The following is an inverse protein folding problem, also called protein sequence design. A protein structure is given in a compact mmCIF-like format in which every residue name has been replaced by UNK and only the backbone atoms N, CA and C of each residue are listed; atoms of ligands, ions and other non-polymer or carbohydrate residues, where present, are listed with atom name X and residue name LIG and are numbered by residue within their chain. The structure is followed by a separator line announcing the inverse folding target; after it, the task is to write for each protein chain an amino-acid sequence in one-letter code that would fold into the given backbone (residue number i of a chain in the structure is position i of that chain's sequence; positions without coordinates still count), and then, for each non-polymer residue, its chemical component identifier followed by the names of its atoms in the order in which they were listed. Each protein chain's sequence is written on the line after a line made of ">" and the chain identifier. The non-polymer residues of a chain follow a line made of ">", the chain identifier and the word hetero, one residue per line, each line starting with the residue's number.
data_IF_243194174159
#
_entry.id   IF_243194174159
#
_cell.length_a   1.000
_cell.length_b   1.000
_cell.length_c   1.000
_cell.angle_alpha   90.00
_cell.angle_beta   90.00
_cell.angle_gamma   90.00
#
_symmetry.space_group_name_H-M   'P 1'
#
loop_
_entity.id
_entity.type
_entity.pdbx_description
1 polymer ?
#
# COMPACT_ATOMS: atom_id res chain seq x y z
N UNK A 1 20.21 -20.66 13.27
CA UNK A 1 21.21 -18.89 12.96
C UNK A 1 20.82 -18.63 14.53
N UNK A 2 21.42 -17.35 14.40
CA UNK A 2 21.36 -16.23 15.84
C UNK A 2 20.64 -15.38 15.45
N UNK A 3 19.93 -14.52 16.26
CA UNK A 3 19.27 -13.47 16.35
C UNK A 3 19.48 -12.68 15.10
N UNK A 4 20.78 -12.23 15.02
CA UNK A 4 21.50 -10.92 14.27
C UNK A 4 21.18 -11.20 12.75
N UNK A 5 21.86 -12.61 12.23
CA UNK A 5 21.11 -13.36 11.36
C UNK A 5 19.54 -13.21 11.02
N UNK A 6 18.99 -13.44 11.83
CA UNK A 6 17.30 -13.51 11.41
C UNK A 6 17.24 -12.36 11.17
N UNK A 7 17.48 -11.21 11.99
CA UNK A 7 16.80 -9.66 11.42
C UNK A 7 17.51 -9.35 10.24
N UNK A 8 18.39 -9.17 10.41
CA UNK A 8 19.27 -9.49 8.91
C UNK A 8 18.68 -9.75 7.47
N UNK A 9 18.22 -10.99 7.55
CA UNK A 9 17.22 -11.56 6.85
C UNK A 9 15.98 -10.93 6.63
N UNK A 10 14.95 -10.07 7.34
CA UNK A 10 13.50 -9.91 7.32
C UNK A 10 13.90 -8.22 7.26
N UNK A 11 14.92 -7.42 7.62
CA UNK A 11 15.19 -6.40 8.06
C UNK A 11 14.56 -4.85 6.96
N UNK A 12 14.49 -5.67 5.81
CA UNK A 12 14.32 -4.55 4.58
C UNK A 12 12.03 -4.79 4.28
N UNK A 13 11.77 -5.49 4.80
CA UNK A 13 10.35 -6.28 4.91
C UNK A 13 9.62 -5.70 6.03
N UNK A 14 10.21 -4.51 6.89
CA UNK A 14 9.92 -4.88 8.37
C UNK A 14 9.37 -3.00 8.59
N UNK A 15 9.30 -2.86 9.72
CA UNK A 15 8.91 -1.16 10.08
C UNK A 15 10.46 -0.75 10.19
N UNK A 16 10.68 0.47 10.03
CA UNK A 16 11.67 1.14 10.15
C UNK A 16 12.16 1.42 11.76
N UNK A 17 11.24 1.75 12.34
CA UNK A 17 11.51 2.47 13.39
C UNK A 17 11.69 1.33 14.75
N UNK A 18 12.78 2.15 15.50
CA UNK A 18 13.50 1.49 16.90
C UNK A 18 12.35 0.91 17.53
N UNK A 19 11.74 0.64 17.83
CA UNK A 19 10.33 -0.06 18.52
C UNK A 19 10.06 -1.20 18.04
N UNK A 20 10.12 -1.47 17.10
CA UNK A 20 9.60 -2.13 16.41
C UNK A 20 10.60 -3.44 16.18
N UNK A 21 12.15 -3.08 16.21
CA UNK A 21 12.90 -3.13 15.76
C UNK A 21 13.67 -4.68 17.33
N UNK A 22 13.56 -3.39 18.26
CA UNK A 22 13.69 -3.72 19.30
C UNK A 22 12.47 -5.03 20.80
N UNK A 23 11.34 -5.20 19.71
CA UNK A 23 10.66 -5.57 19.99
C UNK A 23 10.65 -7.38 19.60
N UNK A 24 11.26 -7.12 18.27
CA UNK A 24 11.46 -8.46 17.35
C UNK A 24 12.83 -9.09 18.00
N UNK A 25 14.00 -8.30 18.36
CA UNK A 25 14.93 -8.69 18.95
C UNK A 25 14.81 -9.63 20.29
N UNK A 26 13.84 -8.60 21.01
CA UNK A 26 13.35 -9.46 22.25
C UNK A 26 12.75 -10.95 22.37
N UNK A 27 11.96 -10.84 21.54
CA UNK A 27 11.62 -11.95 21.14
C UNK A 27 12.17 -13.26 20.33
N UNK A 28 12.89 -12.81 19.42
CA UNK A 28 13.82 -13.50 18.98
C UNK A 28 14.88 -14.26 20.04
N UNK A 29 14.98 -12.91 20.85
CA UNK A 29 16.03 -13.82 21.75
C UNK A 29 16.06 -14.68 23.20
N UNK A 30 14.37 -14.77 23.01
CA UNK A 30 13.85 -15.86 24.26
C UNK A 30 13.44 -16.93 23.39
N UNK A 31 13.29 -17.40 22.60
CA UNK A 31 13.48 -18.34 21.32
C UNK A 31 14.71 -19.35 22.08
N UNK A 32 14.47 -20.63 22.03
CA UNK A 32 15.78 -21.26 21.82
C UNK A 32 15.98 -21.98 20.60
N UNK A 33 17.43 -22.15 20.45
CA UNK A 33 18.20 -22.17 18.76
C UNK A 33 16.95 -23.28 18.00
N UNK A 34 16.84 -24.47 18.81
CA UNK A 34 15.52 -25.38 17.67
C UNK A 34 14.22 -24.07 17.50
N UNK A 35 13.88 -23.40 18.19
CA UNK A 35 12.60 -22.58 17.81
C UNK A 35 12.99 -21.65 16.79
N UNK A 36 14.39 -21.16 17.01
CA UNK A 36 14.82 -20.30 15.99
C UNK A 36 14.92 -20.75 14.47
N UNK A 37 15.66 -22.28 14.63
CA UNK A 37 15.49 -22.74 13.81
C UNK A 37 14.03 -23.27 12.73
N UNK A 38 13.33 -23.00 13.45
CA UNK A 38 11.68 -23.73 13.21
C UNK A 38 11.51 -22.50 12.50
N UNK A 39 11.59 -21.60 12.84
CA UNK A 39 10.94 -20.11 12.29
C UNK A 39 11.56 -19.89 10.93
N UNK A 40 12.95 -19.71 10.94
CA UNK A 40 13.58 -20.10 9.76
C UNK A 40 13.21 -20.74 8.57
N UNK A 41 12.60 -21.78 9.09
CA UNK A 41 12.08 -22.99 7.92
C UNK A 41 10.84 -22.38 7.88
N UNK A 42 10.01 -21.49 8.39
CA UNK A 42 8.62 -21.05 8.19
C UNK A 42 8.77 -19.70 7.72
N UNK A 43 9.81 -18.71 7.62
CA UNK A 43 9.77 -17.63 7.21
C UNK A 43 9.57 -17.62 5.11
N UNK A 44 9.97 -18.58 4.86
CA UNK A 44 9.48 -18.30 3.32
C UNK A 44 7.89 -18.60 3.11
N UNK A 45 7.62 -18.73 3.68
CA UNK A 45 5.92 -19.63 3.71
C UNK A 45 4.82 -18.82 4.44
N UNK A 46 5.48 -17.88 5.07
CA UNK A 46 4.88 -16.70 5.78
C UNK A 46 4.79 -15.45 4.32
N UNK A 47 5.33 -15.81 3.45
CA UNK A 47 4.55 -14.74 2.74
C UNK A 47 5.16 -13.47 2.72
N UNK A 48 6.15 -12.89 3.10
CA UNK A 48 6.15 -11.25 3.32
C UNK A 48 6.57 -10.88 1.88
N UNK A 49 5.44 -9.77 2.44
CA UNK A 49 5.41 -9.14 0.74
C UNK A 49 6.56 -8.02 0.82
N UNK A 50 7.19 -7.88 -0.55
CA UNK A 50 8.72 -6.90 -0.76
C UNK A 50 7.56 -5.28 -0.57
N UNK A 51 7.73 -4.45 0.26
CA UNK A 51 7.48 -3.31 0.54
C UNK A 51 7.86 -2.19 -0.66
N UNK A 52 8.85 -2.71 -1.11
CA UNK A 52 9.26 -2.25 -2.80
C UNK A 52 8.61 -2.38 -4.19
N UNK A 53 7.94 -3.76 -4.13
CA UNK A 53 7.37 -4.47 -4.60
C UNK A 53 5.86 -3.39 -4.89
N UNK A 54 5.70 -3.36 -3.99
CA UNK A 54 3.69 -2.70 -3.30
C UNK A 54 3.78 -1.41 -3.51
N UNK A 55 5.08 -0.56 -3.40
CA UNK A 55 5.53 1.01 -3.47
C UNK A 55 5.25 1.11 -5.13
N UNK A 56 6.12 0.51 -5.84
CA UNK A 56 6.47 1.51 -7.34
C UNK A 56 5.58 0.23 -8.04
N UNK A 57 4.87 -0.75 -8.00
CA UNK A 57 4.19 -1.42 -8.87
C UNK A 57 2.99 -1.13 -8.27
N UNK A 58 2.79 -1.25 -7.12
CA UNK A 58 1.34 -1.35 -6.22
C UNK A 58 0.55 -0.39 -6.47
N UNK A 59 1.42 1.07 -5.89
CA UNK A 59 0.76 2.07 -5.19
C UNK A 59 1.37 3.40 -5.98
N UNK A 60 2.29 2.88 -6.80
CA UNK A 60 2.63 4.14 -7.91
C UNK A 60 2.36 3.98 -8.72
N UNK A 61 2.70 3.10 -9.52
CA UNK A 61 2.48 2.62 -11.22
C UNK A 61 0.44 2.45 -11.55
N UNK A 62 0.09 1.79 -10.22
CA UNK A 62 -1.20 1.15 -10.24
C UNK A 62 -2.48 1.73 -8.84
N UNK A 63 -1.36 2.50 -8.24
CA UNK A 63 -2.32 3.00 -7.12
C UNK A 63 -3.47 3.54 -7.54
N UNK A 64 -3.67 4.31 -8.58
CA UNK A 64 -4.81 4.88 -9.37
C UNK A 64 -5.81 4.05 -8.96
N UNK A 65 -5.71 2.38 -9.58
CA UNK A 65 -6.66 1.63 -9.51
C UNK A 65 -6.88 0.31 -8.00
N UNK A 66 -6.28 1.24 -7.37
CA UNK A 66 -6.33 0.82 -5.73
C UNK A 66 -5.50 -0.60 -5.43
N UNK A 67 -4.53 -0.88 -6.54
CA UNK A 67 -3.70 -2.13 -6.70
C UNK A 67 -3.01 -2.40 -4.94
N UNK A 68 -2.29 -1.41 -5.03
CA UNK A 68 -1.26 -0.91 -3.85
C UNK A 68 -2.21 -1.63 -2.84
N UNK A 69 -3.41 -1.37 -2.35
CA UNK A 69 -4.31 -1.73 -1.62
C UNK A 69 -4.90 -3.46 -1.09
N UNK A 70 -5.51 -3.59 -2.66
CA UNK A 70 -5.41 -5.27 -2.48
C UNK A 70 -4.19 -5.96 -2.40
N UNK A 71 -3.02 -5.14 -3.04
CA UNK A 71 -1.61 -6.20 -2.46
C UNK A 71 -1.43 -6.17 -0.85
N UNK A 72 -1.63 -5.72 -0.26
CA UNK A 72 -1.98 -5.49 1.20
C UNK A 72 -2.87 -6.39 1.73
N UNK A 73 -3.75 -6.33 1.13
CA UNK A 73 -5.57 -7.15 1.52
C UNK A 73 -6.57 -6.11 2.25
N UNK A 74 -6.34 -4.99 2.14
CA UNK A 74 -7.24 -3.85 2.27
C UNK A 74 -8.37 -3.98 0.78
N UNK A 75 -8.88 -4.55 0.51
CA UNK A 75 -10.03 -4.87 -0.61
C UNK A 75 -11.17 -4.54 -0.53
N UNK A 76 -11.43 -3.66 1.06
CA UNK A 76 -12.94 -2.57 1.01
C UNK A 76 -12.40 -1.03 0.37
N UNK A 77 -10.97 -0.49 1.13
CA UNK A 77 -10.22 0.72 0.32
C UNK A 77 -9.90 0.25 -0.63
N UNK A 78 -9.28 -0.79 -1.64
CA UNK A 78 -8.76 -1.08 -2.73
C UNK A 78 -10.09 -0.73 -3.76
N UNK A 79 -11.53 -1.48 -3.61
CA UNK A 79 -12.93 -1.42 -3.82
C UNK A 79 -13.16 -0.13 -4.23
N UNK A 80 -13.42 0.51 -2.85
CA UNK A 80 -13.60 2.23 -2.80
C UNK A 80 -12.87 2.47 -4.28
N UNK A 81 -11.34 2.78 -4.26
CA UNK A 81 -10.47 3.33 -4.95
C UNK A 81 -10.82 2.85 -7.00
N UNK A 82 -11.16 1.79 -6.96
CA UNK A 82 -11.18 1.32 -8.12
C UNK A 82 -12.92 2.31 -8.75
N UNK A 83 -13.40 2.09 -8.02
CA UNK A 83 -14.84 2.32 -8.16
C UNK A 83 -14.51 4.40 -8.40
N UNK A 84 -14.33 4.70 -7.70
CA UNK A 84 -13.72 6.38 -7.50
C UNK A 84 -13.23 6.26 -9.06
N UNK A 85 -12.27 5.83 -9.32
CA UNK A 85 -11.37 6.13 -10.48
C UNK A 85 -12.14 5.30 -12.18
N UNK A 86 -12.81 4.48 -11.85
CA UNK A 86 -14.31 4.54 -12.70
C UNK A 86 -14.74 5.58 -13.55
N UNK A 87 -15.73 6.25 -12.16
CA UNK A 87 -16.35 7.47 -12.12
C UNK A 87 -15.70 8.30 -12.43
N UNK A 88 -14.51 8.65 -12.06
CA UNK A 88 -13.31 9.90 -12.21
C UNK A 88 -13.30 10.04 -14.01
N UNK A 89 -12.66 8.81 -14.70
CA UNK A 89 -12.91 8.52 -15.78
C UNK A 89 -13.73 9.04 -16.97
N UNK A 90 -15.47 8.26 -16.33
CA UNK A 90 -16.63 9.03 -17.11
C UNK A 90 -16.94 10.68 -16.44
N UNK A 91 -16.70 11.40 -15.58
CA UNK A 91 -16.99 12.32 -15.45
C UNK A 91 -15.99 12.93 -16.17
N UNK A 92 -14.30 12.61 -16.22
CA UNK A 92 -13.45 13.89 -17.29
C UNK A 92 -14.23 13.36 -19.07
N UNK A 93 -14.67 12.33 -19.00
CA UNK A 93 -15.16 12.20 -20.72
C UNK A 93 -16.29 12.91 -20.98
N UNK A 94 -17.33 12.72 -19.91
CA UNK A 94 -18.76 13.94 -20.53
C UNK A 94 -18.03 14.86 -19.94
N UNK A 95 -17.36 15.46 -18.71
CA UNK A 95 -16.82 17.25 -19.09
C UNK A 95 -16.36 17.77 -20.25
N UNK A 96 -15.25 16.89 -20.78
CA UNK A 96 -14.86 17.10 -22.05
C UNK A 96 -15.65 17.39 -23.25
N UNK A 97 -16.95 16.28 -23.43
CA UNK A 97 -17.70 16.23 -24.17
C UNK A 97 -18.28 17.54 -24.26
N UNK A 98 -19.10 18.15 -23.16
CA UNK A 98 -19.66 19.20 -22.72
C UNK A 98 -19.00 20.49 -22.66
N UNK A 99 -17.85 20.77 -22.59
CA UNK A 99 -16.43 21.63 -22.81
C UNK A 99 -16.39 21.89 -24.83
N UNK A 100 -16.20 20.71 -25.54
CA UNK A 100 -15.95 21.07 -26.48
C UNK A 100 -17.38 21.84 -26.94
N UNK A 101 -18.71 21.25 -26.62
CA UNK A 101 -20.19 21.47 -27.07
C UNK A 101 -20.14 23.05 -26.97
N UNK A 102 -19.54 23.55 -25.25
CA UNK A 102 -19.93 25.36 -25.40
C UNK A 102 -18.62 25.55 -26.02
N UNK A 103 -17.66 25.12 -26.16
CA UNK A 103 -16.70 26.45 -26.99
C UNK A 103 -16.75 26.89 -27.97
N UNK A 104 -17.61 27.63 -28.79
CA UNK A 104 -17.80 27.84 -29.84
C UNK A 104 -18.83 29.42 -29.43
N UNK A 105 -19.54 29.18 -28.00
CA UNK A 105 -20.39 30.16 -27.31
C UNK A 105 -19.44 30.57 -26.24
N UNK A 106 -18.40 30.49 -26.27
CA UNK A 106 -17.20 31.51 -25.11
C UNK A 106 -17.80 30.92 -23.76
N UNK A 107 -18.63 30.00 -23.71
CA UNK A 107 -19.16 29.53 -22.39
C UNK A 107 -18.37 28.33 -21.84
N UNK A 108 -18.12 28.24 -20.53
CA UNK A 108 -17.47 27.82 -19.16
C UNK A 108 -17.83 26.65 -19.17
N UNK A 109 -17.33 25.62 -19.48
CA UNK A 109 -18.21 24.04 -18.58
C UNK A 109 -18.36 23.92 -17.20
N UNK A 110 -19.41 24.19 -16.52
CA UNK A 110 -19.11 23.90 -14.97
C UNK A 110 -18.99 22.47 -14.52
N UNK A 111 -18.94 21.14 -15.50
CA UNK A 111 -18.97 20.00 -15.40
C UNK A 111 -17.60 19.77 -15.47
N UNK A 112 -16.83 20.18 -16.73
CA UNK A 112 -15.22 19.96 -16.76
C UNK A 112 -14.97 20.80 -15.27
N UNK A 113 -14.90 21.77 -14.91
CA UNK A 113 -13.92 22.35 -13.90
C UNK A 113 -14.64 21.54 -12.63
N UNK A 114 -15.72 21.31 -12.20
CA UNK A 114 -15.59 19.84 -11.61
C UNK A 114 -14.98 18.91 -11.21
N UNK A 115 -15.06 18.26 -12.34
CA UNK A 115 -14.29 16.90 -12.89
C UNK A 115 -12.60 17.15 -12.35
N UNK A 116 -12.04 18.65 -12.79
CA UNK A 116 -10.87 18.71 -12.56
C UNK A 116 -10.27 19.08 -10.75
N UNK A 117 -11.05 19.63 -10.33
CA UNK A 117 -11.38 19.54 -8.58
C UNK A 117 -11.19 18.38 -8.01
N UNK A 118 -12.03 17.71 -8.57
CA UNK A 118 -12.54 16.13 -7.99
C UNK A 118 -10.85 15.22 -8.50
N UNK A 119 -10.64 15.43 -9.38
CA UNK A 119 -9.82 15.08 -9.53
C UNK A 119 -8.10 15.20 -9.04
N UNK A 120 -8.19 16.47 -8.71
CA UNK A 120 -7.11 17.05 -7.78
C UNK A 120 -7.24 16.17 -6.01
N UNK A 121 -8.51 16.67 -5.46
CA UNK A 121 -8.69 15.86 -4.15
C UNK A 121 -8.30 14.02 -4.55
N UNK A 122 -8.87 13.37 -5.31
CA UNK A 122 -8.48 11.84 -5.46
C UNK A 122 -6.89 11.69 -5.73
N UNK A 123 -6.22 12.84 -6.16
CA UNK A 123 -4.61 13.01 -6.45
C UNK A 123 -3.88 12.55 -5.39
N UNK A 124 -4.53 13.88 -4.50
CA UNK A 124 -3.94 13.93 -2.70
C UNK A 124 -4.06 12.76 -2.13
N UNK A 125 -5.28 12.37 -2.19
CA UNK A 125 -5.47 11.21 -1.52
C UNK A 125 -4.50 9.63 -2.07
N UNK A 126 -4.13 9.86 -3.71
CA UNK A 126 -3.40 8.75 -4.44
C UNK A 126 -1.89 9.36 -3.42
N UNK A 127 -1.58 10.10 -3.27
CA UNK A 127 -0.21 10.70 -2.64
C UNK A 127 0.07 10.25 -1.43
N UNK A 128 -0.93 10.74 -0.44
CA UNK A 128 -1.17 10.27 1.07
C UNK A 128 -0.81 8.18 0.94
N UNK A 129 -1.72 7.74 0.40
CA UNK A 129 -1.81 6.74 0.26
C UNK A 129 -0.52 5.74 -0.29
N UNK A 130 0.18 6.11 -1.17
CA UNK A 130 1.85 6.26 -1.07
C UNK A 130 2.49 5.61 0.20
N UNK A 131 2.08 6.65 1.13
CA UNK A 131 2.98 6.17 2.43
C UNK A 131 1.85 5.04 2.91
N UNK A 132 1.20 5.15 3.43
CA UNK A 132 0.13 4.41 4.77
C UNK A 132 0.07 3.42 3.95
N UNK A 133 0.34 3.11 2.48
CA UNK A 133 0.53 1.28 1.92
C UNK A 133 1.75 1.17 2.45
N UNK A 134 2.75 1.21 2.44
CA UNK A 134 3.93 1.02 2.70
C UNK A 134 4.12 0.65 4.28
N UNK A 135 3.77 1.47 5.24
CA UNK A 135 3.70 1.68 6.95
C UNK A 135 2.39 0.60 7.20
N UNK A 136 1.59 0.18 6.59
CA UNK A 136 0.30 -1.01 6.87
C UNK A 136 1.07 -2.04 6.88
N UNK A 137 1.60 -2.77 5.47
CA UNK A 137 2.16 -3.34 4.39
C UNK A 137 3.72 -4.10 6.12
N UNK A 138 4.34 -3.09 6.29
CA UNK A 138 5.55 -3.60 7.12
C UNK A 138 4.79 -4.10 8.34
N UNK A 139 4.41 -3.57 9.10
CA UNK A 139 3.51 -3.98 10.01
C UNK A 139 2.57 -5.40 9.77
N UNK A 140 2.40 -5.16 9.05
CA UNK A 140 1.47 -6.75 8.63
C UNK A 140 2.45 -7.85 7.96
N UNK A 141 3.77 -7.34 7.90
CA UNK A 141 4.74 -8.21 8.06
C UNK A 141 5.71 -9.08 9.47
N UNK A 142 5.59 -7.87 10.04
CA UNK A 142 5.88 -7.92 11.56
C UNK A 142 4.91 -8.85 11.96
N UNK A 143 3.84 -9.19 12.13
CA UNK A 143 2.44 -9.47 12.62
C UNK A 143 2.68 -11.07 12.50
N UNK A 144 2.58 -10.89 11.31
CA UNK A 144 2.39 -12.48 10.23
C UNK A 144 3.64 -12.99 11.14
N UNK A 145 5.31 -12.21 11.43
CA UNK A 145 6.45 -12.97 12.23
C UNK A 145 5.86 -13.47 13.40
N UNK A 146 5.57 -12.70 14.56
CA UNK A 146 4.54 -12.14 15.68
C UNK A 146 3.81 -14.14 15.72
N UNK A 147 3.25 -13.95 14.99
CA UNK A 147 1.93 -14.90 14.70
C UNK A 147 2.57 -16.44 14.97
N UNK A 148 3.77 -16.58 14.59
CA UNK A 148 4.91 -17.56 14.53
C UNK A 148 5.63 -18.01 15.71
N UNK A 149 6.09 -16.87 16.49
CA UNK A 149 6.86 -17.03 17.43
C UNK A 149 6.35 -17.07 18.89
N UNK A 150 4.65 -16.20 18.92
CA UNK A 150 4.26 -16.66 19.94
C UNK A 150 4.19 -15.09 20.40
#
# INVERSE_FOLDING_TARGET
>A
MDTNSILLAVQDKLPKDIQSRQMLQDRLDKLSDSQRNELVQKLPFLKLKSPALVFWVGSFLFGSFGVGRFMIGDMLLGGIRLVLTIIMYVLISVGTVDMVGKAPYGEVSTLYIISLVLNLVVAIWWIVDLFLTGKKLRNNNLNKIFQVIG
#
